data_IF_755307949318
#
_entry.id   IF_755307949318
#
_cell.length_a   1.000
_cell.length_b   1.000
_cell.length_c   1.000
_cell.angle_alpha   90.00
_cell.angle_beta   90.00
_cell.angle_gamma   90.00
#
_symmetry.space_group_name_H-M   'P 1'
#
loop_
_entity.id
_entity.type
_entity.pdbx_description
1 polymer ?
#
# COMPACT_ATOMS: atom_id res chain seq x y z
N UNK A 1 -21.13 2.70 -35.36
CA UNK A 1 -19.51 2.28 -35.67
C UNK A 1 -18.58 3.73 -35.67
N UNK A 2 -19.35 4.82 -35.10
CA UNK A 2 -18.27 5.94 -35.25
C UNK A 2 -17.82 6.62 -34.09
N UNK A 3 -18.07 5.92 -32.73
CA UNK A 3 -17.77 6.65 -31.19
C UNK A 3 -16.37 6.40 -31.02
N UNK A 4 -15.86 4.47 -31.60
CA UNK A 4 -14.48 4.45 -31.18
C UNK A 4 -13.20 4.77 -31.89
N UNK A 5 -13.27 5.26 -33.18
CA UNK A 5 -11.89 5.70 -33.88
C UNK A 5 -11.98 7.10 -33.79
N UNK A 6 -12.54 7.95 -32.81
CA UNK A 6 -12.27 8.94 -32.78
C UNK A 6 -11.66 9.29 -30.96
N UNK A 7 -12.09 8.26 -30.75
CA UNK A 7 -11.00 8.33 -28.88
C UNK A 7 -9.68 8.00 -29.28
N UNK A 8 -9.78 6.57 -30.37
CA UNK A 8 -8.26 6.50 -30.54
C UNK A 8 -7.23 7.22 -31.44
N UNK A 9 -7.67 8.19 -32.24
CA UNK A 9 -7.04 9.06 -32.96
C UNK A 9 -6.57 10.12 -31.76
N UNK A 10 -7.22 10.73 -30.94
CA UNK A 10 -7.06 11.77 -29.82
C UNK A 10 -5.72 10.58 -29.03
N UNK A 11 -5.94 9.53 -28.62
CA UNK A 11 -5.06 9.12 -27.15
C UNK A 11 -3.80 9.08 -28.44
N UNK A 12 -3.53 8.36 -29.51
CA UNK A 12 -2.95 8.73 -30.66
C UNK A 12 -1.63 10.34 -31.01
N UNK A 13 -2.78 11.10 -30.88
CA UNK A 13 -1.88 12.22 -30.88
C UNK A 13 -1.29 12.78 -29.39
N UNK A 14 -1.70 12.31 -28.42
CA UNK A 14 -1.11 12.80 -26.71
C UNK A 14 -0.15 12.39 -26.86
N UNK A 15 -0.36 10.67 -27.22
CA UNK A 15 0.82 9.90 -27.06
C UNK A 15 1.98 10.21 -27.77
N UNK A 16 1.67 11.07 -28.97
CA UNK A 16 2.54 11.29 -30.09
C UNK A 16 3.32 13.10 -29.08
N UNK A 17 2.68 13.90 -28.38
CA UNK A 17 2.82 15.08 -27.90
C UNK A 17 3.60 14.38 -26.53
N UNK A 18 3.24 13.36 -25.97
CA UNK A 18 3.93 12.76 -24.30
C UNK A 18 5.46 12.70 -25.05
N UNK A 19 5.72 12.11 -26.24
CA UNK A 19 6.79 11.12 -26.16
C UNK A 19 8.21 12.04 -27.22
N UNK A 20 7.89 13.08 -28.24
CA UNK A 20 8.60 13.79 -29.04
C UNK A 20 8.84 15.16 -27.84
N UNK A 21 10.54 14.98 -28.18
CA UNK A 21 11.14 15.87 -27.46
C UNK A 21 11.41 17.64 -27.78
N UNK A 22 10.75 17.62 -29.41
CA UNK A 22 10.63 19.14 -29.74
C UNK A 22 9.09 19.69 -29.11
N UNK A 23 7.96 19.12 -28.17
CA UNK A 23 7.02 19.45 -27.96
C UNK A 23 7.06 20.10 -26.23
N UNK A 24 8.60 19.23 -25.86
CA UNK A 24 8.63 19.83 -24.53
C UNK A 24 9.39 21.12 -24.07
N UNK A 25 8.07 22.27 -24.25
CA UNK A 25 8.58 23.36 -23.83
C UNK A 25 8.92 24.11 -22.39
N UNK A 26 8.94 23.38 -21.49
CA UNK A 26 9.17 23.91 -20.28
C UNK A 26 10.52 22.69 -19.47
N UNK A 27 11.54 23.68 -18.85
CA UNK A 27 12.62 23.01 -18.20
C UNK A 27 12.53 23.01 -16.92
N UNK A 28 12.24 22.26 -15.83
CA UNK A 28 12.27 22.75 -14.16
C UNK A 28 14.04 22.51 -14.41
N UNK A 29 14.54 22.90 -13.69
CA UNK A 29 15.69 22.77 -12.80
C UNK A 29 15.31 22.46 -11.30
N UNK A 30 15.89 21.50 -10.73
CA UNK A 30 15.35 20.92 -9.35
C UNK A 30 17.19 20.06 -9.03
N UNK A 31 17.47 20.61 -8.30
CA UNK A 31 18.71 20.10 -7.35
C UNK A 31 19.44 20.13 -8.81
N UNK A 32 20.38 18.99 -9.03
CA UNK A 32 21.28 19.19 -10.29
C UNK A 32 20.88 18.54 -11.27
N UNK A 33 18.93 18.60 -11.50
CA UNK A 33 18.66 17.62 -12.82
C UNK A 33 17.59 19.03 -13.35
N UNK A 34 18.45 18.94 -14.95
CA UNK A 34 17.19 19.47 -15.77
C UNK A 34 16.26 18.36 -16.29
N UNK A 35 15.05 18.36 -16.14
CA UNK A 35 13.56 18.30 -16.17
C UNK A 35 12.87 18.37 -17.09
N UNK A 36 12.72 18.09 -18.32
CA UNK A 36 12.32 18.65 -19.48
C UNK A 36 10.61 17.97 -19.54
N UNK A 37 10.10 18.95 -19.93
CA UNK A 37 8.36 18.63 -20.01
C UNK A 37 7.23 19.47 -20.75
N UNK A 38 6.10 18.92 -20.91
CA UNK A 38 5.11 19.90 -21.99
C UNK A 38 4.74 20.65 -20.66
N UNK A 39 4.47 21.99 -20.80
CA UNK A 39 4.01 23.07 -19.95
C UNK A 39 2.45 22.80 -19.72
N UNK A 40 1.72 22.81 -20.74
CA UNK A 40 0.17 22.18 -21.00
C UNK A 40 -0.18 20.80 -20.32
N UNK A 41 0.52 19.84 -20.26
CA UNK A 41 0.17 18.47 -19.99
C UNK A 41 0.59 18.91 -18.47
N UNK A 42 1.93 19.44 -17.97
CA UNK A 42 1.58 19.71 -16.24
C UNK A 42 0.65 20.83 -15.94
N UNK A 43 0.45 22.03 -16.34
CA UNK A 43 -1.05 22.49 -16.59
C UNK A 43 -2.32 21.63 -16.22
N UNK A 44 -2.51 20.37 -17.17
CA UNK A 44 -3.43 20.03 -17.20
C UNK A 44 -3.74 19.18 -16.20
N UNK A 45 -2.74 18.61 -15.43
CA UNK A 45 -2.46 17.59 -14.71
C UNK A 45 -3.00 17.87 -13.19
N UNK A 46 -2.21 18.88 -12.67
CA UNK A 46 -3.11 19.34 -11.60
C UNK A 46 -3.18 21.22 -11.65
N UNK A 47 -3.89 21.41 -10.42
CA UNK A 47 -4.41 23.14 -10.20
C UNK A 47 -2.76 23.46 -9.79
N UNK A 48 -1.95 22.97 -8.87
CA UNK A 48 -0.53 23.99 -8.54
C UNK A 48 -0.32 24.04 -9.49
N UNK A 49 0.51 23.42 -10.59
CA UNK A 49 0.59 23.57 -12.03
C UNK A 49 0.16 24.47 -13.30
N UNK A 50 -1.19 24.49 -13.10
CA UNK A 50 -2.10 25.54 -14.02
C UNK A 50 -1.71 26.90 -13.19
N UNK A 51 -2.03 26.87 -12.12
CA UNK A 51 -1.53 28.79 -11.32
C UNK A 51 0.04 28.60 -11.32
N UNK A 52 0.73 27.86 -11.17
CA UNK A 52 2.39 27.93 -11.39
C UNK A 52 2.76 28.17 -13.18
N UNK A 53 1.97 27.83 -13.91
CA UNK A 53 2.23 28.33 -15.52
C UNK A 53 1.11 29.10 -16.39
N UNK A 54 0.02 28.80 -15.79
CA UNK A 54 -0.59 30.11 -16.41
C UNK A 54 -1.40 30.94 -15.69
N UNK A 55 -0.75 30.86 -14.34
CA UNK A 55 -1.58 32.36 -13.17
C UNK A 55 -1.01 33.03 -13.72
N UNK A 56 -0.79 34.32 -12.72
CA UNK A 56 0.24 35.88 -12.58
C UNK A 56 1.08 35.69 -11.48
N UNK A 57 1.38 34.68 -12.10
CA UNK A 57 3.48 34.30 -11.33
C UNK A 57 4.68 34.81 -12.22
N UNK A 58 5.77 34.84 -11.83
CA UNK A 58 7.05 34.85 -12.75
C UNK A 58 7.23 33.74 -13.61
N UNK A 59 7.12 32.53 -12.67
CA UNK A 59 7.21 31.21 -13.48
C UNK A 59 5.89 31.08 -14.82
N UNK A 60 5.02 31.66 -14.86
CA UNK A 60 4.60 31.51 -16.21
C UNK A 60 4.67 32.71 -17.62
N UNK A 61 5.53 32.92 -17.32
CA UNK A 61 6.38 33.95 -18.43
C UNK A 61 8.03 32.57 -18.89
N UNK A 62 8.32 32.06 -17.71
CA UNK A 62 9.84 31.53 -17.80
C UNK A 62 9.78 30.18 -18.69
N UNK A 63 10.60 29.79 -19.54
CA UNK A 63 10.95 28.61 -20.23
C UNK A 63 11.77 27.87 -19.55
N UNK A 64 12.23 28.18 -18.31
CA UNK A 64 13.18 27.81 -17.37
C UNK A 64 12.78 27.77 -15.91
N UNK A 65 12.14 27.34 -14.82
CA UNK A 65 12.23 27.06 -14.12
C UNK A 65 12.75 26.69 -12.70
N UNK A 66 13.02 27.07 -11.88
CA UNK A 66 14.15 26.35 -10.51
C UNK A 66 13.44 26.17 -9.27
N UNK A 67 13.18 24.96 -9.01
CA UNK A 67 12.97 24.91 -7.83
C UNK A 67 13.49 24.18 -6.65
N UNK A 68 13.72 24.90 -5.76
CA UNK A 68 14.72 24.98 -4.49
C UNK A 68 14.62 24.30 -3.46
N UNK A 69 13.33 24.01 -3.19
CA UNK A 69 13.27 23.07 -1.73
C UNK A 69 12.45 21.63 -2.51
N UNK A 70 12.56 21.09 -3.77
CA UNK A 70 11.52 19.97 -4.45
C UNK A 70 12.74 18.83 -4.22
N UNK A 71 12.42 17.39 -4.00
CA UNK A 71 13.61 16.51 -3.89
C UNK A 71 13.74 16.26 -5.38
N UNK A 72 14.31 16.13 -6.07
CA UNK A 72 14.51 16.21 -7.47
C UNK A 72 14.12 14.36 -8.12
N UNK A 73 14.56 13.44 -7.31
CA UNK A 73 14.00 12.36 -7.79
C UNK A 73 12.40 12.47 -7.74
N UNK A 74 12.11 12.47 -6.82
CA UNK A 74 10.20 12.34 -6.83
C UNK A 74 10.11 13.33 -6.95
N UNK A 75 10.33 14.68 -7.47
CA UNK A 75 9.71 15.59 -8.52
C UNK A 75 10.06 14.68 -10.27
N UNK A 76 11.25 14.02 -10.46
CA UNK A 76 11.39 13.35 -11.61
C UNK A 76 10.31 12.04 -11.99
N UNK A 77 9.64 11.61 -10.75
CA UNK A 77 8.26 10.46 -10.67
C UNK A 77 6.98 11.55 -11.43
N UNK A 78 6.77 12.52 -10.64
CA UNK A 78 5.53 13.19 -10.74
C UNK A 78 5.40 13.28 -12.81
N UNK A 79 6.57 14.11 -13.25
CA UNK A 79 6.64 14.36 -14.48
C UNK A 79 6.91 13.05 -15.09
N UNK A 80 7.58 12.00 -14.87
CA UNK A 80 7.04 10.50 -15.34
C UNK A 80 5.46 10.21 -15.56
N UNK A 81 4.78 10.73 -14.51
CA UNK A 81 3.84 10.22 -14.43
C UNK A 81 2.55 11.10 -15.19
N UNK A 82 2.69 12.26 -14.87
CA UNK A 82 2.29 13.33 -16.47
C UNK A 82 2.16 12.79 -17.67
N UNK A 83 3.53 12.46 -18.21
CA UNK A 83 3.74 12.11 -19.49
C UNK A 83 3.09 10.68 -19.75
N UNK A 84 3.19 9.16 -18.15
CA UNK A 84 2.87 8.42 -19.19
C UNK A 84 1.43 7.63 -18.36
N UNK A 85 1.05 8.64 -17.35
CA UNK A 85 -0.21 8.29 -16.54
C UNK A 85 0.14 7.07 -15.93
N UNK A 86 1.53 6.29 -15.41
CA UNK A 86 2.20 5.36 -14.53
C UNK A 86 3.35 5.97 -14.03
N UNK A 87 3.63 5.37 -12.65
CA UNK A 87 4.94 5.73 -12.39
C UNK A 87 5.08 4.46 -11.22
N UNK A 88 6.63 4.08 -11.88
CA UNK A 88 6.87 3.02 -10.98
C UNK A 88 7.85 3.31 -9.63
N UNK A 89 6.57 2.66 -8.85
CA UNK A 89 6.45 3.18 -7.27
C UNK A 89 7.23 1.85 -6.55
N UNK A 90 7.45 0.68 -7.60
CA UNK A 90 8.12 -0.39 -6.54
C UNK A 90 9.62 -0.24 -6.44
N UNK A 91 10.50 0.13 -7.45
CA UNK A 91 11.92 0.51 -7.72
C UNK A 91 12.29 1.70 -7.10
N UNK A 92 11.33 2.14 -6.56
CA UNK A 92 11.75 3.97 -5.96
C UNK A 92 12.61 3.23 -4.55
N UNK A 93 13.54 4.04 -4.62
CA UNK A 93 13.79 3.92 -2.57
C UNK A 93 12.95 3.97 -1.98
N UNK A 94 12.65 4.05 -0.49
CA UNK A 94 11.67 4.62 0.82
C UNK A 94 12.15 5.95 0.70
N UNK A 95 12.89 6.33 0.83
CA UNK A 95 12.73 8.16 0.98
C UNK A 95 12.29 8.57 0.07
N UNK A 96 12.57 8.42 -0.91
CA UNK A 96 12.02 8.96 -2.63
C UNK A 96 10.54 8.51 -2.66
N UNK A 97 9.92 7.32 -2.11
CA UNK A 97 8.55 7.29 -2.35
C UNK A 97 7.84 8.60 -1.07
N UNK A 98 8.56 8.65 0.08
CA UNK A 98 7.83 9.45 0.95
C UNK A 98 7.57 10.73 0.79
N UNK A 99 8.94 11.38 0.31
CA UNK A 99 9.43 12.64 -0.80
C UNK A 99 8.32 12.51 -1.75
N UNK A 100 7.95 11.60 -2.66
CA UNK A 100 6.97 11.08 -4.11
C UNK A 100 5.77 11.52 -3.60
N UNK A 101 4.98 11.20 -1.91
CA UNK A 101 3.56 11.01 -1.27
C UNK A 101 3.43 12.82 -0.89
N UNK A 102 4.71 13.00 -0.26
CA UNK A 102 4.80 14.09 0.13
C UNK A 102 4.63 15.40 -0.93
N UNK A 103 4.90 15.22 -2.24
CA UNK A 103 5.16 16.28 -2.87
C UNK A 103 3.62 16.26 -3.94
N UNK A 104 3.52 14.89 -4.33
CA UNK A 104 1.84 14.76 -4.50
C UNK A 104 0.66 15.72 -4.10
N UNK A 105 1.03 15.48 -2.53
CA UNK A 105 0.10 16.45 -1.30
C UNK A 105 -0.05 17.94 -2.14
N UNK A 106 1.80 18.29 -1.87
CA UNK A 106 1.52 19.39 -1.48
C UNK A 106 1.19 20.25 -3.09
N UNK A 107 1.45 19.56 -4.00
CA UNK A 107 0.81 20.10 -5.39
C UNK A 107 -0.68 19.50 -5.76
N UNK A 108 -0.87 19.64 -4.89
CA UNK A 108 -2.48 18.89 -4.78
C UNK A 108 -2.58 18.14 -5.78
N UNK A 109 -1.93 17.01 -6.56
CA UNK A 109 -2.09 16.03 -7.29
C UNK A 109 -2.36 14.78 -7.18
N UNK A 110 -3.70 14.94 -6.80
CA UNK A 110 -4.77 13.93 -6.42
C UNK A 110 -5.11 12.58 -7.28
N UNK A 111 -4.80 13.27 -8.72
CA UNK A 111 -4.71 11.63 -9.49
C UNK A 111 -3.51 10.60 -9.03
N UNK A 112 -2.32 11.39 -8.69
CA UNK A 112 -0.55 10.37 -8.78
C UNK A 112 -1.27 10.25 -7.51
N UNK A 113 -1.84 10.98 -6.17
CA UNK A 113 -1.97 10.46 -5.03
C UNK A 113 -2.59 8.96 -4.89
N UNK A 114 -3.65 8.20 -5.33
CA UNK A 114 -4.40 8.19 -5.52
C UNK A 114 -3.99 6.72 -6.20
N UNK A 115 -3.30 7.08 -7.32
CA UNK A 115 -2.44 6.17 -8.15
C UNK A 115 -1.18 5.30 -7.03
N UNK A 116 -1.19 6.37 -6.58
CA UNK A 116 0.35 5.88 -5.14
C UNK A 116 -0.26 4.38 -4.07
N UNK A 117 -1.58 5.24 -4.00
CA UNK A 117 -2.90 4.55 -2.61
C UNK A 117 -3.68 3.69 -3.25
N UNK A 118 -3.16 3.27 -4.09
CA UNK A 118 -3.80 1.76 -4.46
C UNK A 118 -2.79 0.77 -5.32
N UNK A 119 -1.43 1.28 -5.99
CA UNK A 119 -0.64 0.66 -6.02
C UNK A 119 0.57 0.21 -5.29
N UNK A 120 0.25 0.94 -3.74
CA UNK A 120 1.79 0.45 -2.84
C UNK A 120 1.03 -0.63 -2.22
N UNK A 121 1.87 -1.79 -1.70
CA UNK A 121 1.97 -2.46 -0.93
C UNK A 121 2.87 -2.40 0.34
N UNK A 122 2.54 -2.33 1.15
CA UNK A 122 3.20 -1.94 2.45
C UNK A 122 3.88 -3.06 3.28
N UNK A 123 3.55 -4.54 2.72
CA UNK A 123 4.45 -6.12 2.88
C UNK A 123 5.99 -5.88 2.34
N UNK A 124 5.75 -4.78 1.09
CA UNK A 124 7.06 -4.99 0.55
C UNK A 124 7.68 -3.68 0.69
N UNK A 125 7.56 -2.96 1.46
CA UNK A 125 8.09 -2.30 2.77
C UNK A 125 9.00 -2.24 3.84
N UNK A 126 9.94 -1.47 4.42
CA UNK A 126 10.58 -1.85 5.52
C UNK A 126 9.35 -1.57 7.01
N UNK A 127 9.48 -2.32 7.94
CA UNK A 127 8.53 -1.58 8.53
C UNK A 127 9.04 0.15 9.41
N UNK A 128 10.61 0.46 9.34
CA UNK A 128 10.64 1.93 9.62
C UNK A 128 9.83 2.87 8.58
N UNK A 129 9.98 2.49 6.97
CA UNK A 129 9.08 3.15 5.94
C UNK A 129 7.91 3.07 6.38
N UNK A 130 7.08 2.16 6.87
CA UNK A 130 5.31 2.16 6.98
C UNK A 130 5.22 3.74 8.48
N UNK A 131 6.09 3.02 9.52
CA UNK A 131 6.05 4.04 10.42
C UNK A 131 6.23 5.33 9.92
N UNK A 132 6.74 5.73 9.34
CA UNK A 132 7.52 6.65 8.75
C UNK A 132 6.41 7.75 7.88
N UNK A 133 5.49 6.61 7.02
CA UNK A 133 4.43 6.71 6.19
C UNK A 133 3.44 7.27 6.89
N UNK A 134 2.85 6.69 8.18
CA UNK A 134 2.30 6.73 9.07
C UNK A 134 2.27 8.09 9.83
N UNK A 135 3.24 8.54 10.39
CA UNK A 135 3.52 10.09 11.08
C UNK A 135 3.70 10.98 9.86
N UNK A 136 3.84 10.98 8.50
CA UNK A 136 3.50 11.50 7.53
C UNK A 136 2.02 12.07 7.26
N UNK A 137 1.18 10.70 7.09
CA UNK A 137 0.10 11.00 7.02
C UNK A 137 -0.44 11.36 8.25
N UNK A 138 -0.11 11.63 9.43
CA UNK A 138 -0.94 12.71 10.32
C UNK A 138 -0.60 14.01 10.28
N UNK A 139 0.81 14.40 9.70
CA UNK A 139 1.24 15.50 9.52
C UNK A 139 -0.04 15.96 8.35
N UNK A 140 0.07 15.03 7.36
CA UNK A 140 -0.35 15.74 6.18
C UNK A 140 -1.80 15.67 6.08
N UNK A 141 -2.55 14.95 7.20
CA UNK A 141 -3.72 15.18 6.98
C UNK A 141 -4.40 13.55 6.05
N UNK A 142 -3.51 13.10 5.79
CA UNK A 142 -3.80 11.63 4.74
C UNK A 142 -4.59 10.95 5.10
N UNK A 143 -5.96 10.72 5.18
CA UNK A 143 -6.48 9.36 6.49
C UNK A 143 -6.33 8.26 6.05
N UNK A 144 -6.57 8.38 4.59
CA UNK A 144 -6.24 6.80 3.61
C UNK A 144 -5.79 5.83 4.09
N UNK A 145 -4.21 6.81 3.76
CA UNK A 145 -2.83 6.09 4.05
C UNK A 145 -2.57 5.71 5.29
N UNK A 146 -2.96 6.97 6.42
CA UNK A 146 -3.53 6.54 7.98
C UNK A 146 -4.00 5.40 8.25
N UNK A 147 -4.90 5.27 7.60
CA UNK A 147 -5.71 3.92 7.82
C UNK A 147 -5.24 2.29 7.35
N UNK A 148 -4.52 3.02 6.21
CA UNK A 148 -3.81 1.18 5.53
C UNK A 148 -2.67 0.93 6.22
N UNK A 149 -1.92 1.66 6.86
CA UNK A 149 -0.76 1.80 7.67
C UNK A 149 -1.62 1.10 8.87
N UNK A 150 -1.84 1.60 9.78
CA UNK A 150 -3.16 0.83 11.12
C UNK A 150 -3.73 -0.38 10.34
N UNK A 151 -4.21 -0.61 9.63
CA UNK A 151 -4.55 -1.74 8.73
C UNK A 151 -3.45 -3.20 8.51
N UNK A 152 -2.25 -2.71 8.23
CA UNK A 152 -0.82 -2.83 8.01
C UNK A 152 0.03 -3.74 9.77
N UNK A 153 -0.54 -3.13 10.68
CA UNK A 153 0.19 -2.91 11.54
C UNK A 153 -0.98 -4.13 12.53
N UNK A 154 -2.34 -3.94 11.97
CA UNK A 154 -3.04 -4.86 13.10
C UNK A 154 -2.85 -6.41 12.22
N UNK A 155 -2.56 -6.41 11.11
CA UNK A 155 -1.94 -8.01 10.59
C UNK A 155 -0.80 -8.42 11.24
N UNK A 156 -0.17 -7.84 10.83
CA UNK A 156 1.88 -7.78 11.72
C UNK A 156 1.46 -8.39 12.97
N UNK A 157 0.97 -7.92 14.03
CA UNK A 157 0.86 -7.85 15.17
C UNK A 157 -0.36 -9.07 15.98
N UNK A 158 -1.39 -9.08 14.67
CA UNK A 158 -1.97 -10.63 14.70
C UNK A 158 -1.66 -11.83 14.42
N UNK A 159 -0.09 -11.98 13.55
CA UNK A 159 0.17 -13.08 12.79
C UNK A 159 1.84 -13.09 14.07
N UNK A 160 2.18 -12.34 14.56
CA UNK A 160 3.51 -12.69 15.08
C UNK A 160 3.63 -11.12 16.02
N UNK A 161 3.35 -11.50 17.52
CA UNK A 161 3.77 -10.15 18.21
C UNK A 161 5.26 -10.11 18.54
N UNK A 162 6.14 -9.59 17.79
CA UNK A 162 7.60 -8.97 18.09
C UNK A 162 7.81 -7.61 18.37
N UNK A 163 8.40 -7.93 20.10
CA UNK A 163 8.41 -6.37 21.02
C UNK A 163 9.51 -5.96 20.29
N UNK A 164 10.47 -6.16 19.60
CA UNK A 164 11.74 -5.66 19.00
C UNK A 164 11.34 -4.36 18.01
N UNK A 165 10.27 -4.99 17.22
CA UNK A 165 9.51 -3.79 16.25
C UNK A 165 8.84 -3.06 16.85
N UNK A 166 7.81 -2.98 17.60
CA UNK A 166 6.98 -1.93 18.78
C UNK A 166 7.56 -0.77 19.16
N UNK A 167 9.08 -1.59 19.43
CA UNK A 167 10.00 0.01 20.13
C UNK A 167 10.58 0.61 19.19
N UNK A 168 10.49 0.75 17.88
CA UNK A 168 10.73 1.47 17.00
C UNK A 168 9.32 2.47 16.48
N UNK A 169 8.01 2.33 16.97
CA UNK A 169 7.03 3.04 17.00
C UNK A 169 6.70 4.31 17.20
N UNK A 170 6.45 5.27 17.08
CA UNK A 170 6.26 6.89 16.87
C UNK A 170 5.28 6.69 18.23
N UNK A 171 5.60 7.35 19.40
CA UNK A 171 4.79 7.50 20.49
C UNK A 171 2.90 7.85 19.78
N UNK A 172 2.68 8.53 18.45
CA UNK A 172 1.93 8.90 18.01
C UNK A 172 0.53 7.48 17.74
N UNK A 173 2.26 6.74 17.18
CA UNK A 173 1.64 5.63 16.00
C UNK A 173 1.33 4.49 17.41
N UNK A 174 1.51 4.61 18.63
CA UNK A 174 1.10 3.78 19.55
C UNK A 174 -0.27 3.95 20.73
N UNK A 175 -0.42 5.14 20.50
CA UNK A 175 -1.71 6.25 20.99
C UNK A 175 -2.60 5.73 20.28
N UNK A 176 -2.63 6.07 18.50
CA UNK A 176 -3.25 5.43 17.79
C UNK A 176 -3.68 3.91 17.63
N UNK A 177 -2.76 3.46 18.07
CA UNK A 177 -2.96 1.53 17.70
C UNK A 177 -3.99 0.91 19.00
N UNK A 178 -3.26 1.89 20.58
CA UNK A 178 -4.36 1.64 21.63
C UNK A 178 -6.00 1.82 21.51
N UNK A 179 -6.25 2.74 20.92
CA UNK A 179 -7.28 3.67 20.97
C UNK A 179 -8.77 2.43 19.98
N UNK A 180 -7.40 1.60 19.30
CA UNK A 180 -8.79 0.88 18.24
C UNK A 180 -8.98 -0.49 18.82
N UNK A 181 -10.26 -0.69 18.47
CA UNK A 181 -11.16 -1.94 19.25
C UNK A 181 -10.35 -3.30 18.37
N UNK A 182 -9.78 -2.57 16.85
CA UNK A 182 -9.32 -3.57 15.92
C UNK A 182 -7.72 -4.04 15.63
N UNK A 183 -7.00 -3.63 17.07
CA UNK A 183 -5.68 -4.08 17.13
C UNK A 183 -6.08 -5.40 17.92
N UNK A 184 -6.10 -6.41 17.39
CA UNK A 184 -6.49 -7.69 18.23
C UNK A 184 -5.00 -8.13 19.17
N UNK A 185 -3.79 -7.76 19.67
CA UNK A 185 -3.34 -7.86 20.49
C UNK A 185 -3.73 -8.49 21.76
N UNK A 186 -3.12 -9.61 22.56
CA UNK A 186 -3.69 -9.69 23.97
C UNK A 186 -3.02 -8.44 24.72
N UNK A 187 -3.57 -8.04 25.35
CA UNK A 187 -3.32 -7.08 26.60
C UNK A 187 -2.28 -6.97 27.50
N UNK A 188 -1.40 -7.88 28.02
CA UNK A 188 -0.81 -8.93 28.65
C UNK A 188 0.20 -8.84 27.49
N UNK A 189 0.57 -9.10 26.24
CA UNK A 189 1.53 -8.96 25.32
C UNK A 189 1.92 -7.36 25.33
N UNK A 190 0.64 -6.69 24.84
CA UNK A 190 0.76 -5.29 24.72
C UNK A 190 1.29 -4.87 25.74
N UNK A 191 0.86 -4.84 27.40
CA UNK A 191 1.69 -4.76 28.19
C UNK A 191 3.39 -4.99 28.15
N UNK A 192 3.87 -6.06 27.68
CA UNK A 192 4.70 -6.24 27.45
C UNK A 192 5.91 -5.59 26.43
N UNK A 193 5.25 -5.31 25.36
CA UNK A 193 5.29 -4.29 24.23
C UNK A 193 5.53 -2.98 24.60
N UNK A 194 4.47 -2.53 25.90
CA UNK A 194 5.03 -1.21 25.81
C UNK A 194 6.48 -1.24 27.09
N UNK A 195 6.28 -1.89 27.98
CA UNK A 195 7.48 -1.79 29.04
C UNK A 195 8.81 -1.73 27.89
N UNK A 196 8.61 -2.63 26.79
CA UNK A 196 10.47 -2.70 25.94
C UNK A 196 10.20 -1.13 25.44
N UNK A 197 8.80 -0.57 25.29
CA UNK A 197 9.10 0.74 24.71
C UNK A 197 9.27 1.95 25.22
N UNK A 198 8.73 2.20 26.46
CA UNK A 198 9.53 2.77 27.52
C UNK A 198 10.91 2.53 28.15
N UNK A 199 11.59 1.71 27.58
CA UNK A 199 12.68 0.70 28.44
C UNK A 199 13.54 2.16 27.73
N UNK A 200 13.44 2.01 25.86
CA UNK A 200 14.42 2.22 25.13
C UNK A 200 13.75 3.70 24.43
N UNK A 201 12.84 4.32 24.74
CA UNK A 201 12.27 5.92 24.49
C UNK A 201 12.05 6.83 25.78
N UNK A 202 12.55 6.49 26.67
CA UNK A 202 12.86 7.14 28.12
C UNK A 202 11.47 7.98 28.66
N UNK A 203 11.32 8.09 29.79
CA UNK A 203 10.73 8.23 30.73
C UNK A 203 9.69 9.45 30.24
N UNK A 204 9.86 10.50 29.64
CA UNK A 204 9.11 11.75 29.01
C UNK A 204 8.24 11.54 28.13
N UNK A 205 8.79 10.23 27.09
CA UNK A 205 7.51 9.85 26.42
C UNK A 205 7.01 9.14 26.89
N UNK A 206 6.88 8.27 27.91
CA UNK A 206 6.18 7.11 28.71
C UNK A 206 4.75 7.99 29.60
N UNK A 207 4.67 9.01 29.57
CA UNK A 207 3.82 9.62 30.59
C UNK A 207 2.54 9.28 29.68
N UNK A 208 1.69 8.60 30.81
CA UNK A 208 0.08 8.70 30.42
C UNK A 208 0.13 7.44 29.32
N UNK A 209 0.98 6.71 29.01
CA UNK A 209 1.22 5.50 27.55
C UNK A 209 0.06 4.22 28.68
N UNK A 210 0.09 3.76 29.59
CA UNK A 210 -0.52 2.93 29.45
C UNK A 210 -2.09 3.37 29.76
N UNK A 211 -2.79 4.87 29.43
CA UNK A 211 -3.74 5.35 30.03
C UNK A 211 -4.87 4.57 28.93
N UNK A 212 -4.28 3.82 27.96
CA UNK A 212 -5.56 2.99 27.20
C UNK A 212 -5.29 1.36 27.01
N UNK A 213 -4.37 0.93 28.14
CA UNK A 213 -4.39 -0.30 28.10
C UNK A 213 -5.93 -1.15 28.91
N UNK A 214 -6.34 -2.19 28.33
CA UNK A 214 -7.45 -2.83 29.41
C UNK A 214 -7.29 -3.91 30.31
N UNK A 215 -6.66 -3.10 31.20
CA UNK A 215 -6.68 -3.66 32.56
C UNK A 215 -7.62 -4.55 32.57
N UNK A 216 -8.68 -4.64 32.25
CA UNK A 216 -9.66 -5.79 33.17
C UNK A 216 -9.40 -6.91 31.92
N UNK A 217 -8.93 -6.74 31.08
CA UNK A 217 -8.93 -8.01 30.29
C UNK A 217 -7.48 -8.72 30.25
N UNK A 218 -6.49 -8.55 31.18
CA UNK A 218 -5.45 -8.82 32.24
C UNK A 218 -5.90 -9.87 32.96
N UNK A 219 -5.83 -11.22 32.73
CA UNK A 219 -5.79 -12.08 34.34
C UNK A 219 -5.60 -11.90 35.46
N UNK A 220 -5.72 -11.94 36.99
CA UNK A 220 -4.80 -12.08 38.40
C UNK A 220 -3.66 -12.79 38.20
N UNK A 221 -3.67 -13.83 37.40
CA UNK A 221 -2.04 -14.52 37.51
C UNK A 221 -1.40 -13.58 36.66
N UNK A 222 -1.73 -13.85 35.48
CA UNK A 222 -0.92 -12.79 35.05
C UNK A 222 -0.33 -10.76 35.43
N UNK A 223 -1.55 -10.29 35.79
CA UNK A 223 -1.28 -9.22 37.21
C UNK A 223 -0.33 -9.46 37.76
N UNK A 224 -0.37 -10.56 38.55
CA UNK A 224 0.65 -10.46 39.71
C UNK A 224 2.02 -10.90 39.56
N UNK A 225 1.86 -11.58 37.65
CA UNK A 225 3.51 -12.06 37.72
C UNK A 225 4.08 -10.87 36.56
N UNK A 226 3.50 -10.14 36.30
CA UNK A 226 4.32 -9.56 34.81
C UNK A 226 4.20 -7.95 35.48
N UNK A 227 2.79 -7.66 35.57
CA UNK A 227 2.61 -6.29 35.82
C UNK A 227 2.95 -5.68 36.79
N UNK A 228 2.46 -6.22 38.44
CA UNK A 228 2.29 -5.99 39.68
C UNK A 228 3.96 -5.77 40.22
N UNK A 229 4.78 -6.30 39.63
CA UNK A 229 6.61 -6.13 39.72
C UNK A 229 7.09 -5.15 39.11
N UNK A 230 6.67 -4.60 38.18
CA UNK A 230 6.99 -3.23 37.69
C UNK A 230 6.80 -2.21 38.12
N UNK A 231 5.88 -2.19 39.13
CA UNK A 231 5.32 -0.91 40.03
C UNK A 231 5.06 0.18 38.71
N UNK A 232 4.86 0.21 37.85
CA UNK A 232 4.06 1.19 36.83
C UNK A 232 3.14 1.36 37.38
N UNK A 233 1.62 0.16 37.12
CA UNK A 233 0.76 0.19 37.32
C UNK A 233 0.35 -0.14 38.83
N UNK A 234 -0.70 0.75 39.70
CA UNK A 234 -0.52 0.34 40.70
C UNK A 234 -1.97 -0.87 41.01
N UNK A 235 -2.10 -1.50 42.21
CA UNK A 235 -2.94 -2.33 42.57
C UNK A 235 -4.55 -1.76 42.48
N UNK A 236 -4.81 -0.58 42.70
CA UNK A 236 -5.52 0.11 43.00
C UNK A 236 -6.61 0.26 41.47
N UNK A 237 -6.15 0.33 40.64
CA UNK A 237 -6.47 1.19 39.09
C UNK A 237 -6.87 0.06 38.74
N UNK A 238 -6.13 -1.28 38.87
CA UNK A 238 -6.34 -2.49 38.25
C UNK A 238 -7.66 -3.14 38.83
N UNK A 239 -8.12 -2.93 40.35
CA UNK A 239 -9.04 -3.42 40.61
C UNK A 239 -10.47 -2.54 39.93
N UNK A 240 -9.88 -1.19 40.08
CA UNK A 240 -10.70 -0.20 39.47
C UNK A 240 -11.64 -0.38 38.12
N UNK A 241 -10.25 -0.91 37.56
CA UNK A 241 -10.91 -1.56 36.19
C UNK A 241 -11.27 -2.37 35.82
N UNK A 242 -11.62 -3.92 36.72
CA UNK A 242 -11.92 -4.92 36.80
C UNK A 242 -13.25 -4.72 37.32
N UNK A 243 -13.61 -3.81 38.62
CA UNK A 243 -15.17 -3.51 39.11
C UNK A 243 -15.62 -2.87 37.67
N UNK A 244 -15.32 -2.06 37.50
CA UNK A 244 -16.05 -0.62 36.11
C UNK A 244 -16.29 -1.74 34.82
N UNK A 245 -15.31 -2.97 34.36
CA UNK A 245 -15.73 -3.83 33.17
C UNK A 245 -15.66 -2.93 32.24
N UNK A 246 -14.45 -1.47 31.99
CA UNK A 246 -14.51 -0.61 31.20
C UNK A 246 -14.63 -1.03 29.90
N UNK A 247 -13.99 -2.02 29.55
CA UNK A 247 -13.60 -2.29 28.28
C UNK A 247 -13.77 -3.97 27.56
N UNK A 248 -14.15 -3.93 26.29
CA UNK A 248 -14.60 -5.41 25.86
C UNK A 248 -13.00 -5.81 25.38
N UNK A 249 -13.51 -7.11 25.27
CA UNK A 249 -11.86 -7.37 24.34
C UNK A 249 -11.51 -6.70 23.03
N UNK A 250 -10.28 -6.86 22.72
CA UNK A 250 -9.77 -5.77 21.25
C UNK A 250 -10.32 -7.14 20.40
N UNK A 251 -11.03 -6.72 19.29
CA UNK A 251 -11.72 -7.98 18.44
C UNK A 251 -10.94 -7.30 17.04
N UNK A 252 -10.79 -7.90 16.24
CA UNK A 252 -10.87 -7.93 14.86
C UNK A 252 -12.10 -7.71 14.82
N UNK A 253 -12.82 -6.85 14.06
CA UNK A 253 -13.59 -6.56 13.87
C UNK A 253 -13.91 -7.44 12.41
N UNK A 254 -14.00 -9.00 12.42
CA UNK A 254 -14.74 -9.85 11.10
C UNK A 254 -16.03 -8.62 11.50
N UNK A 255 -16.53 -7.64 10.10
CA UNK A 255 -16.91 -7.07 9.76
C UNK A 255 -18.06 -8.25 9.25
N UNK A 256 -19.04 -8.15 10.23
CA UNK A 256 -20.56 -8.85 10.03
C UNK A 256 -20.84 -8.12 8.44
N UNK A 257 -20.21 -8.52 7.80
CA UNK A 257 -20.35 -7.69 6.13
C UNK A 257 -19.08 -7.43 5.74
N UNK A 258 -17.66 -7.70 6.74
CA UNK A 258 -16.51 -7.72 5.83
C UNK A 258 -17.00 -9.06 4.98
N UNK A 259 -17.84 -9.52 3.58
CA UNK A 259 -16.85 -9.89 2.09
C UNK A 259 -15.49 -9.00 2.50
N UNK A 260 -14.66 -9.75 3.33
CA UNK A 260 -12.97 -9.66 2.35
C UNK A 260 -13.17 -9.16 1.57
N UNK A 261 -12.23 -7.63 1.02
CA UNK A 261 -12.50 -7.14 -0.43
C UNK A 261 -11.78 -8.01 -1.34
N UNK A 262 -12.34 -9.47 -1.08
CA UNK A 262 -11.94 -10.95 -1.83
C UNK A 262 -13.07 -10.04 -2.90
N UNK A 263 -12.44 -9.41 -4.04
CA UNK A 263 -12.40 -9.30 -5.51
C UNK A 263 -12.87 -11.15 -6.10
N UNK A 264 -12.09 -12.04 -5.53
CA UNK A 264 -12.02 -13.66 -5.64
C UNK A 264 -13.46 -13.80 -5.06
N UNK A 265 -14.11 -14.25 -5.79
CA UNK A 265 -15.64 -15.33 -5.13
C UNK A 265 -15.50 -16.40 -5.15
N UNK A 266 -14.10 -17.23 -6.26
CA UNK A 266 -14.21 -18.86 -5.47
C UNK A 266 -12.95 -18.83 -6.58
N UNK A 267 -12.08 -20.20 -5.67
CA UNK A 267 -10.72 -20.35 -6.30
C UNK A 267 -10.43 -21.80 -6.76
N UNK A 268 -10.27 -22.13 -8.19
CA UNK A 268 -10.84 -23.56 -8.75
C UNK A 268 -9.61 -23.92 -9.12
N UNK A 269 -8.99 -24.90 -8.85
CA UNK A 269 -7.99 -25.79 -9.95
C UNK A 269 -8.69 -27.13 -10.54
N UNK A 270 -8.90 -27.49 -11.14
CA UNK A 270 -9.03 -28.74 -12.27
C UNK A 270 -10.64 -29.10 -11.39
N UNK A 271 -11.62 -28.00 -11.48
CA UNK A 271 -12.59 -27.72 -11.00
C UNK A 271 -13.16 -28.19 -9.99
N UNK A 272 -11.95 -28.19 -8.58
CA UNK A 272 -11.79 -28.72 -7.51
C UNK A 272 -11.46 -27.30 -6.57
N UNK A 273 -12.81 -26.72 -5.57
CA UNK A 273 -12.38 -25.79 -4.74
C UNK A 273 -11.12 -25.74 -3.86
N UNK A 274 -10.74 -24.81 -3.89
CA UNK A 274 -9.54 -24.27 -2.86
C UNK A 274 -8.97 -23.58 -1.53
N UNK A 275 -9.05 -23.61 -0.30
CA UNK A 275 -9.18 -23.11 0.37
C UNK A 275 -7.78 -22.50 0.80
N UNK A 276 -6.47 -23.27 0.65
CA UNK A 276 -5.71 -23.16 1.07
C UNK A 276 -4.45 -21.88 0.95
N UNK A 277 -3.77 -21.26 1.98
CA UNK A 277 -3.02 -19.90 2.07
C UNK A 277 -2.24 -20.44 0.87
N UNK A 278 -1.41 -21.41 0.46
CA UNK A 278 -0.41 -21.75 -0.50
C UNK A 278 -1.27 -23.22 -1.48
N UNK A 279 -0.70 -22.41 -2.51
CA UNK A 279 -1.47 -23.88 -3.66
C UNK A 279 -0.12 -24.27 -4.03
N UNK A 280 0.14 -25.93 -4.45
CA UNK A 280 1.00 -26.20 -5.55
C UNK A 280 0.20 -26.49 -6.39
N UNK A 281 0.60 -25.84 -7.75
CA UNK A 281 0.11 -26.49 -9.07
C UNK A 281 1.16 -27.81 -9.92
N UNK A 282 0.35 -28.34 -9.61
CA UNK A 282 1.70 -29.26 -11.14
C UNK A 282 1.31 -28.77 -12.68
N UNK A 283 2.25 -29.51 -13.21
CA UNK A 283 2.20 -29.12 -14.58
C UNK A 283 0.97 -29.47 -15.09
N UNK A 284 0.33 -28.90 -15.77
CA UNK A 284 -0.94 -28.76 -17.12
C UNK A 284 -1.99 -28.59 -16.08
N UNK A 285 -1.75 -27.71 -14.61
CA UNK A 285 -2.65 -27.45 -13.14
C UNK A 285 -2.52 -26.04 -14.07
N UNK A 286 -4.00 -25.40 -13.77
CA UNK A 286 -4.76 -23.81 -13.95
C UNK A 286 -5.30 -23.77 -12.12
N UNK A 287 -4.53 -22.85 -11.79
CA UNK A 287 -5.23 -22.12 -10.82
C UNK A 287 -6.37 -21.07 -11.63
N UNK A 288 -8.06 -21.16 -10.76
CA UNK A 288 -8.59 -19.83 -11.34
C UNK A 288 -9.21 -19.09 -10.33
N UNK A 289 -9.10 -17.62 -10.50
CA UNK A 289 -9.93 -16.62 -9.76
C UNK A 289 -10.75 -16.55 -10.45
N UNK A 290 -11.79 -16.50 -9.81
CA UNK A 290 -13.34 -15.55 -10.47
C UNK A 290 -13.67 -14.38 -9.66
N UNK A 291 -13.56 -13.71 -10.52
CA UNK A 291 -14.17 -12.41 -9.50
C UNK A 291 -15.41 -11.59 -9.34
N UNK A 292 -15.72 -11.22 -7.99
CA UNK A 292 -17.11 -10.61 -8.06
C UNK A 292 -17.27 -9.33 -9.08
N UNK A 293 -19.02 -9.24 -9.62
CA UNK A 293 -18.97 -8.19 -10.34
C UNK A 293 -18.94 -6.87 -9.67
N UNK A 294 -17.58 -5.92 -10.19
CA UNK A 294 -17.80 -4.87 -9.52
C UNK A 294 -18.60 -4.03 -10.51
N UNK A 295 -19.35 -3.25 -10.22
CA UNK A 295 -19.16 -1.72 -10.56
C UNK A 295 -17.99 -1.16 -11.49
N UNK A 296 -17.16 -1.21 -10.52
CA UNK A 296 -15.82 -0.40 -10.93
C UNK A 296 -15.08 -1.46 -11.82
N UNK A 297 -14.09 -0.56 -12.37
CA UNK A 297 -13.13 -1.38 -13.54
C UNK A 297 -11.75 -1.75 -12.59
N UNK A 298 -11.90 -2.89 -13.28
CA UNK A 298 -10.09 -2.98 -12.78
C UNK A 298 -9.22 -3.37 -13.79
N UNK A 299 -8.18 -3.07 -13.63
CA UNK A 299 -6.89 -2.92 -14.33
C UNK A 299 -5.69 -3.77 -13.73
N UNK A 300 -5.89 -4.39 -12.89
CA UNK A 300 -4.31 -4.43 -11.81
C UNK A 300 -4.51 -5.60 -10.92
N UNK A 301 -3.67 -6.63 -11.03
CA UNK A 301 -3.80 -7.73 -10.06
C UNK A 301 -2.37 -7.63 -9.84
N UNK A 302 -2.51 -7.88 -8.55
CA UNK A 302 -0.69 -8.11 -7.51
C UNK A 302 -0.68 -9.73 -6.77
N UNK A 303 -0.34 -10.87 -7.51
CA UNK A 303 -0.30 -12.06 -6.91
C UNK A 303 1.30 -12.29 -6.38
N UNK A 304 1.51 -13.56 -5.85
CA UNK A 304 2.80 -14.05 -5.10
C UNK A 304 3.18 -15.63 -5.88
N UNK A 305 4.59 -15.95 -6.01
CA UNK A 305 4.65 -17.18 -6.58
C UNK A 305 5.95 -17.71 -6.04
N UNK A 306 5.99 -19.20 -5.27
CA UNK A 306 7.31 -19.68 -4.49
C UNK A 306 8.76 -19.25 -5.71
N UNK A 307 9.73 -18.49 -5.35
CA UNK A 307 10.64 -18.14 -5.59
C UNK A 307 11.38 -18.88 -6.17
N UNK A 308 12.08 -19.10 -7.53
CA UNK A 308 12.55 -19.79 -8.49
C UNK A 308 14.11 -19.44 -8.88
N UNK A 309 14.76 -20.85 -9.17
CA UNK A 309 16.55 -19.75 -9.77
C UNK A 309 15.88 -19.41 -11.51
N UNK A 310 15.24 -19.18 -11.54
CA UNK A 310 14.83 -19.13 -13.23
C UNK A 310 14.54 -18.41 -13.85
N UNK A 311 13.54 -18.26 -15.09
CA UNK A 311 12.73 -17.60 -15.66
C UNK A 311 11.14 -17.76 -15.39
N UNK A 312 10.29 -17.00 -14.79
CA UNK A 312 8.76 -17.45 -14.29
C UNK A 312 8.40 -18.81 -15.67
N UNK A 313 7.67 -19.93 -14.58
CA UNK A 313 7.63 -20.92 -15.30
C UNK A 313 5.97 -21.02 -15.13
N UNK A 314 4.98 -20.33 -15.51
CA UNK A 314 3.58 -20.16 -15.47
C UNK A 314 3.62 -19.45 -16.52
N UNK A 315 1.46 -19.67 -17.37
CA UNK A 315 1.20 -18.51 -18.31
C UNK A 315 0.15 -17.64 -17.59
N UNK A 316 -0.39 -16.67 -17.61
CA UNK A 316 -1.26 -15.75 -16.86
C UNK A 316 -2.23 -15.85 -17.97
N UNK A 317 -3.47 -15.44 -17.68
CA UNK A 317 -5.21 -15.52 -18.27
C UNK A 317 -5.79 -14.66 -17.86
N UNK A 318 -6.22 -13.42 -18.40
CA UNK A 318 -7.24 -12.39 -17.64
C UNK A 318 -8.37 -12.81 -18.54
N UNK A 319 -9.80 -12.97 -18.52
CA UNK A 319 -11.02 -13.37 -18.97
C UNK A 319 -12.49 -12.14 -18.83
N UNK A 320 -12.46 -11.61 -19.57
CA UNK A 320 -13.59 -10.51 -19.24
C UNK A 320 -15.28 -11.15 -18.91
N UNK A 321 -15.80 -10.53 -18.37
CA UNK A 321 -17.36 -11.09 -18.38
C UNK A 321 -18.29 -11.35 -19.84
N UNK A 322 -17.11 -11.19 -20.63
CA UNK A 322 -17.93 -11.26 -22.07
C UNK A 322 -17.03 -12.64 -22.65
N UNK A 323 -15.59 -13.25 -21.84
CA UNK A 323 -15.50 -14.38 -22.00
C UNK A 323 -14.13 -14.38 -22.93
N UNK A 324 -13.64 -13.14 -23.33
CA UNK A 324 -12.49 -12.78 -23.91
C UNK A 324 -11.08 -12.77 -23.15
N UNK A 325 -10.31 -12.89 -24.27
CA UNK A 325 -8.54 -13.01 -23.59
C UNK A 325 -8.26 -11.11 -23.39
N UNK A 326 -8.14 -10.68 -22.15
CA UNK A 326 -7.50 -9.19 -22.22
C UNK A 326 -6.12 -9.19 -22.63
N UNK A 327 -5.42 -8.78 -22.97
CA UNK A 327 -4.46 -8.51 -23.59
C UNK A 327 -3.60 -8.17 -22.14
N UNK A 328 -2.70 -8.79 -21.70
CA UNK A 328 -2.11 -8.93 -20.11
C UNK A 328 -0.76 -7.51 -20.43
N UNK A 329 -0.19 -7.11 -19.43
CA UNK A 329 1.60 -6.49 -18.99
C UNK A 329 1.72 -7.57 -18.22
N UNK A 330 2.93 -8.21 -17.81
CA UNK A 330 3.35 -8.33 -16.30
C UNK A 330 4.43 -8.02 -16.00
N UNK A 331 5.18 -7.54 -14.87
CA UNK A 331 6.06 -7.04 -14.28
C UNK A 331 6.11 -8.11 -12.89
N UNK A 332 7.38 -8.75 -13.20
CA UNK A 332 8.15 -8.90 -11.56
C UNK A 332 8.57 -7.99 -10.69
N UNK A 333 8.02 -8.08 -9.24
CA UNK A 333 8.17 -6.69 -8.65
C UNK A 333 9.50 -6.90 -8.11
N UNK A 334 10.50 -7.13 -8.03
CA UNK A 334 11.98 -7.01 -7.12
C UNK A 334 11.68 -6.34 -5.76
N UNK A 335 11.62 -6.94 -5.01
CA UNK A 335 11.81 -6.72 -3.10
C UNK A 335 13.42 -6.23 -3.26
N UNK A 336 13.32 -4.95 -2.59
CA UNK A 336 14.85 -4.32 -2.30
C UNK A 336 15.35 -5.30 -1.17
N UNK A 337 14.99 -5.86 -0.90
CA UNK A 337 15.13 -7.35 0.45
C UNK A 337 15.32 -8.53 0.23
N UNK A 338 15.13 -8.96 -1.07
CA UNK A 338 15.13 -10.78 -1.43
C UNK A 338 13.92 -10.97 -1.13
N UNK A 339 13.53 -11.97 -1.32
CA UNK A 339 12.11 -12.73 -1.72
C UNK A 339 11.38 -12.56 -0.32
N UNK A 340 10.25 -12.17 -0.38
CA UNK A 340 9.18 -11.96 0.82
C UNK A 340 8.79 -13.32 1.11
N UNK A 341 9.59 -13.81 2.37
CA UNK A 341 9.12 -15.07 2.60
C UNK A 341 9.10 -16.32 1.71
N UNK A 342 9.99 -16.22 0.90
CA UNK A 342 10.50 -17.38 -0.29
C UNK A 342 9.62 -17.17 -1.17
N UNK A 343 9.34 -16.09 -1.86
CA UNK A 343 8.27 -15.73 -3.14
C UNK A 343 8.60 -14.82 -3.58
N UNK A 344 8.08 -14.85 -4.61
CA UNK A 344 8.37 -14.01 -6.01
C UNK A 344 6.98 -12.92 -5.96
N UNK A 345 7.14 -11.52 -5.62
CA UNK A 345 5.52 -11.03 -6.62
C UNK A 345 5.65 -10.51 -7.93
N UNK A 346 4.47 -10.44 -8.53
CA UNK A 346 3.91 -10.24 -9.92
C UNK A 346 2.95 -9.46 -9.66
N UNK A 347 2.92 -8.07 -10.66
CA UNK A 347 2.46 -7.15 -11.04
C UNK A 347 1.61 -7.45 -12.60
N UNK A 348 -0.05 -7.79 -13.00
CA UNK A 348 -0.54 -7.67 -14.26
C UNK A 348 -1.28 -6.68 -14.13
N UNK A 349 -0.82 -5.83 -15.38
CA UNK A 349 -1.47 -5.20 -16.19
C UNK A 349 -2.53 -5.37 -17.17
N UNK A 350 -3.91 -5.12 -17.14
CA UNK A 350 -4.72 -5.14 -18.15
C UNK A 350 -5.31 -4.28 -18.72
N UNK A 351 -5.98 -3.90 -19.60
CA UNK A 351 -6.83 -2.74 -20.41
C UNK A 351 -8.36 -2.82 -19.67
N UNK A 352 -8.65 -1.52 -19.21
CA UNK A 352 -9.66 -1.35 -18.11
C UNK A 352 -11.18 -2.40 -18.90
N UNK A 353 -11.58 -3.16 -18.01
CA UNK A 353 -12.22 -4.19 -18.64
C UNK A 353 -13.18 -5.42 -17.46
N UNK A 354 -14.58 -5.56 -17.40
CA UNK A 354 -15.04 -6.32 -16.60
C UNK A 354 -13.87 -7.83 -16.41
N UNK A 355 -13.27 -7.83 -15.34
CA UNK A 355 -12.24 -9.14 -15.21
C UNK A 355 -13.48 -9.97 -14.63
N UNK A 356 -13.19 -10.76 -15.39
CA UNK A 356 -14.16 -12.03 -14.82
C UNK A 356 -13.71 -13.20 -14.07
N UNK A 357 -12.54 -13.70 -14.84
CA UNK A 357 -11.36 -14.51 -14.49
C UNK A 357 -10.28 -14.10 -14.38
N UNK A 358 -8.99 -14.74 -13.13
CA UNK A 358 -7.81 -14.81 -13.71
C UNK A 358 -7.28 -15.99 -13.58
N UNK A 359 -6.38 -16.62 -14.36
CA UNK A 359 -5.90 -18.12 -14.21
C UNK A 359 -4.47 -18.21 -14.29
N UNK A 360 -3.81 -18.61 -13.66
CA UNK A 360 -2.51 -19.14 -13.73
C UNK A 360 -2.40 -20.15 -13.86
N UNK A 361 -1.20 -20.74 -14.92
CA UNK A 361 -1.20 -22.30 -15.22
C UNK A 361 0.16 -22.49 -15.17
N UNK A 362 0.15 -23.73 -14.56
CA UNK A 362 1.97 -24.16 -14.47
C UNK A 362 2.28 -24.77 -15.65
N UNK A 363 3.69 -24.22 -16.06
CA UNK A 363 4.21 -24.97 -17.50
C UNK A 363 4.81 -25.65 -17.53
N UNK A 364 6.25 -26.53 -17.17
CA UNK A 364 7.07 -27.12 -17.29
C UNK A 364 7.81 -28.04 -15.80
N UNK A 365 7.30 -27.27 -15.04
CA UNK A 365 7.50 -27.80 -13.65
C UNK A 365 6.69 -27.31 -12.31
N UNK A 366 6.18 -27.98 -11.24
CA UNK A 366 5.11 -27.61 -10.32
C UNK A 366 5.51 -25.70 -9.99
N UNK A 367 4.94 -24.95 -9.74
CA UNK A 367 4.72 -24.23 -8.97
C UNK A 367 3.69 -23.96 -7.59
N UNK A 368 4.45 -22.86 -6.89
CA UNK A 368 3.54 -22.90 -5.72
C UNK A 368 2.96 -21.39 -5.51
N UNK A 369 1.78 -21.08 -5.69
CA UNK A 369 1.48 -19.83 -5.53
C UNK A 369 0.85 -19.71 -4.11
N UNK A 370 1.19 -18.03 -3.80
CA UNK A 370 0.12 -17.52 -3.10
C UNK A 370 -1.03 -17.29 -2.91
N UNK A 371 -1.72 -17.42 -1.96
CA UNK A 371 -3.28 -16.86 -2.03
C UNK A 371 -3.59 -15.46 -1.99
N UNK A 372 -2.66 -14.88 -1.51
CA UNK A 372 -2.58 -13.64 -1.68
C UNK A 372 -3.05 -12.85 -2.69
N UNK A 373 -3.91 -12.25 -3.00
CA UNK A 373 -3.96 -11.95 -4.08
C UNK A 373 -5.12 -10.03 -4.06
N UNK A 374 -4.02 -9.38 -4.70
CA UNK A 374 -4.98 -8.06 -4.30
C UNK A 374 -5.31 -7.50 -5.86
N UNK A 375 -6.53 -6.87 -5.90
CA UNK A 375 -6.75 -6.67 -7.37
C UNK A 375 -7.65 -4.87 -7.38
N UNK A 376 -6.55 -3.83 -8.10
CA UNK A 376 -7.13 -2.62 -7.50
C UNK A 376 -7.48 -2.03 -8.88
N UNK A 377 -7.72 -1.02 -8.75
CA UNK A 377 -8.28 0.08 -9.63
C UNK A 377 -7.50 1.10 -10.45
N UNK A 378 -7.87 2.06 -11.45
CA UNK A 378 -7.53 3.14 -11.98
C UNK A 378 -7.74 3.86 -11.21
#
# INVERSE_FOLDING_TARGET
MSSNDSSYIGEARIKRIRMDSEFKDLTFLVEDMEIKANRTLMAASCDYFKVMLYGKTNESKMSRIKLNSTPGMAFKKVVEFVHTDECDIETIDEKHMLDLISLSHEYQFSHLLNYIYDDILLDGFSVDFCISLFDLSIEKQLNDFKDKCLQYFDVIFNEEVETDRFVKFSRRLVDELMLRDSFAISELDLFKCLLKWIEANGEEQSIGIFKNLRLNLINIKDFNTHVMPTKLISCEDYLIALENNTFTERAVKQKAGAESNSICVKKVINECLVTTETISLNVNQSLSFHMIRSKKQMNRIHFRVASGTGSPNFRLKVTSNHYECIPITVKRIASNVGTINGYDEYRVKFSDSTVQTFSISALSKPIVVHSYFVCSQK
#
